data_IF_637362095316
#
_entry.id   IF_637362095316
#
_cell.length_a   1.000
_cell.length_b   1.000
_cell.length_c   1.000
_cell.angle_alpha   90.00
_cell.angle_beta   90.00
_cell.angle_gamma   90.00
#
_symmetry.space_group_name_H-M   'P 1'
#
loop_
_entity.id
_entity.type
_entity.pdbx_description
1 polymer ?
#
# COMPACT_ATOMS: atom_id res chain seq x y z
N UNK A 1 8.33 11.30 -4.77
CA UNK A 1 7.13 10.57 -4.41
C UNK A 1 7.19 10.31 -2.85
N UNK A 2 8.81 10.34 -2.07
CA UNK A 2 9.16 9.75 -0.90
C UNK A 2 8.46 11.61 0.14
N UNK A 3 8.08 10.64 1.56
CA UNK A 3 7.46 11.45 2.21
C UNK A 3 8.27 12.21 2.81
N UNK A 4 9.18 13.40 2.96
CA UNK A 4 10.18 13.73 4.01
C UNK A 4 10.04 13.56 5.33
N UNK A 5 10.74 13.34 5.88
CA UNK A 5 10.51 12.79 7.11
C UNK A 5 10.62 14.12 8.16
N UNK A 6 10.97 15.12 7.81
CA UNK A 6 11.53 16.57 8.52
C UNK A 6 10.24 17.17 8.57
N UNK A 7 9.78 17.31 7.06
CA UNK A 7 8.04 17.68 6.77
C UNK A 7 6.93 17.16 7.75
N UNK A 8 7.35 15.81 7.88
CA UNK A 8 6.33 14.93 8.66
C UNK A 8 6.24 15.60 10.61
N UNK A 9 7.23 15.49 10.95
CA UNK A 9 8.13 15.31 11.75
C UNK A 9 7.31 17.24 12.82
N UNK A 10 7.17 17.95 11.85
CA UNK A 10 7.14 19.50 11.65
C UNK A 10 5.64 19.62 11.88
N UNK A 11 4.64 19.02 10.88
CA UNK A 11 3.30 18.92 10.66
C UNK A 11 2.72 18.30 11.50
N UNK A 12 3.37 17.01 12.38
CA UNK A 12 2.62 16.76 13.65
C UNK A 12 2.59 17.47 14.79
N UNK A 13 0.90 17.60 14.97
CA UNK A 13 0.73 18.78 16.44
C UNK A 13 0.31 17.43 17.30
N UNK A 14 0.00 18.00 18.78
CA UNK A 14 -0.82 17.39 19.52
C UNK A 14 -2.55 17.39 19.42
N UNK A 15 -2.83 18.30 18.24
CA UNK A 15 -4.22 17.96 17.72
C UNK A 15 -4.38 16.63 16.52
N UNK A 16 -3.55 16.40 16.42
CA UNK A 16 -3.59 15.55 14.94
C UNK A 16 -3.94 14.55 15.79
N UNK A 17 -5.18 13.80 15.17
CA UNK A 17 -5.81 12.84 15.58
C UNK A 17 -5.34 11.53 14.26
N UNK A 18 -5.26 11.50 13.16
CA UNK A 18 -4.98 10.63 12.08
C UNK A 18 -3.82 11.29 11.26
N UNK A 19 -2.78 10.37 10.83
CA UNK A 19 -2.16 10.10 10.07
C UNK A 19 -2.10 9.22 8.97
N UNK A 20 -2.66 8.89 7.67
CA UNK A 20 -2.70 8.19 6.87
C UNK A 20 -1.61 8.38 5.97
N UNK A 21 -1.21 7.35 5.92
CA UNK A 21 0.26 7.41 4.22
C UNK A 21 -0.41 5.55 3.58
N UNK A 22 -0.15 6.00 2.02
CA UNK A 22 0.39 4.94 1.64
C UNK A 22 1.36 4.21 1.95
N UNK A 23 1.50 2.98 1.94
CA UNK A 23 2.88 2.10 1.98
C UNK A 23 3.64 2.04 0.20
N UNK A 24 3.20 2.20 -0.87
CA UNK A 24 3.59 2.00 -1.89
C UNK A 24 2.79 3.04 -2.72
N UNK A 25 2.69 3.54 -3.23
CA UNK A 25 2.08 4.81 -4.21
C UNK A 25 2.03 3.99 -5.67
N UNK A 26 0.61 3.70 -5.96
CA UNK A 26 -0.04 3.18 -6.62
C UNK A 26 0.41 3.60 -8.41
N UNK A 27 1.34 5.33 -8.39
CA UNK A 27 1.55 5.40 -9.77
C UNK A 27 3.03 5.61 -9.95
N UNK A 28 3.71 6.17 -9.19
CA UNK A 28 5.85 5.80 -9.29
C UNK A 28 6.26 4.83 -8.86
N UNK A 29 5.33 4.22 -7.72
CA UNK A 29 5.64 2.84 -7.08
C UNK A 29 6.72 3.27 -5.60
N UNK A 30 6.54 4.08 -5.22
CA UNK A 30 7.84 4.55 -4.12
C UNK A 30 7.21 3.98 -3.14
N UNK A 31 8.51 3.77 -2.23
CA UNK A 31 7.50 2.36 -0.97
C UNK A 31 8.46 3.83 0.42
N UNK A 32 7.23 4.16 1.03
CA UNK A 32 7.28 4.83 2.34
C UNK A 32 8.40 4.07 3.30
N UNK A 33 9.36 4.57 3.98
CA UNK A 33 9.67 3.88 5.32
C UNK A 33 8.50 4.24 7.00
N UNK A 34 7.47 3.18 7.02
CA UNK A 34 6.70 3.09 8.12
C UNK A 34 7.65 2.83 9.20
N UNK A 35 8.30 2.07 9.58
CA UNK A 35 8.99 2.04 10.73
C UNK A 35 9.38 3.79 11.13
N UNK A 36 10.19 4.13 10.76
CA UNK A 36 10.38 5.87 10.39
C UNK A 36 9.50 6.87 10.88
N UNK A 37 8.24 6.09 10.02
CA UNK A 37 6.93 6.88 9.99
C UNK A 37 6.89 7.13 11.12
N UNK A 38 5.98 5.71 11.89
CA UNK A 38 5.65 5.11 12.93
C UNK A 38 6.40 5.65 14.20
N UNK A 39 7.43 6.08 14.74
CA UNK A 39 8.36 6.41 15.87
C UNK A 39 8.01 7.79 15.47
N UNK A 40 8.44 8.62 14.32
CA UNK A 40 7.91 10.00 14.87
C UNK A 40 6.51 10.12 14.99
N UNK A 41 5.42 9.47 14.85
CA UNK A 41 3.72 9.84 15.07
C UNK A 41 3.71 9.54 16.45
N UNK A 42 4.26 8.49 16.98
CA UNK A 42 4.04 8.13 18.16
C UNK A 42 5.21 8.89 19.39
N UNK A 43 6.19 9.73 18.59
CA UNK A 43 7.28 10.28 19.63
C UNK A 43 6.66 11.97 19.69
N UNK A 44 5.75 12.34 18.93
CA UNK A 44 4.66 13.86 18.55
C UNK A 44 3.56 13.81 18.77
N UNK A 45 2.85 12.86 19.09
CA UNK A 45 1.65 12.71 19.34
C UNK A 45 0.85 11.23 20.24
N UNK A 46 0.54 11.04 21.11
CA UNK A 46 0.36 9.81 21.75
C UNK A 46 -1.52 10.03 21.21
N UNK A 47 -1.94 10.84 20.88
CA UNK A 47 -3.63 10.72 20.46
C UNK A 47 -3.42 10.29 18.89
N UNK A 48 -2.24 10.78 18.11
CA UNK A 48 -2.57 10.40 16.95
C UNK A 48 -2.59 8.75 16.22
N UNK A 49 -3.32 8.53 15.48
CA UNK A 49 -3.40 7.25 14.81
C UNK A 49 -2.43 7.25 13.76
N UNK A 50 -2.27 6.06 13.63
CA UNK A 50 -1.32 5.77 12.50
C UNK A 50 -2.21 4.59 11.41
N UNK A 51 -2.54 5.07 10.08
CA UNK A 51 -3.57 4.11 8.98
C UNK A 51 -2.01 4.28 8.41
N UNK A 52 -2.33 3.22 7.53
CA UNK A 52 -1.73 2.55 6.61
C UNK A 52 -2.53 2.28 5.40
N UNK A 53 -2.58 2.55 4.18
CA UNK A 53 -2.86 2.33 2.86
C UNK A 53 -1.66 1.04 2.48
N UNK A 54 -2.39 -0.44 2.42
CA UNK A 54 -1.29 -1.62 2.37
C UNK A 54 -1.72 -2.13 0.91
N UNK A 55 -2.89 -1.28 0.17
CA UNK A 55 -2.97 -2.00 -1.13
C UNK A 55 -2.02 -2.66 -1.73
N UNK A 56 -1.06 -1.46 -2.22
CA UNK A 56 -0.29 -2.19 -3.34
C UNK A 56 1.18 -2.81 -2.56
N UNK A 57 0.70 -2.88 -1.05
CA UNK A 57 2.33 -3.86 -0.12
C UNK A 57 1.91 -5.21 -0.26
N UNK A 58 0.84 -5.41 0.43
CA UNK A 58 0.03 -6.67 0.74
C UNK A 58 0.28 -7.97 -0.26
N UNK A 59 0.88 -9.18 1.03
CA UNK A 59 1.01 -9.99 -0.53
C UNK A 59 2.52 -9.74 -1.37
N UNK A 60 3.21 -8.76 -1.34
CA UNK A 60 4.33 -8.24 -1.74
C UNK A 60 5.28 -8.00 -1.14
N UNK A 61 4.92 -7.08 -0.08
CA UNK A 61 6.41 -6.69 0.82
C UNK A 61 6.01 -7.33 2.01
N UNK A 62 6.90 -7.64 3.09
CA UNK A 62 6.73 -8.24 4.37
C UNK A 62 6.09 -6.54 5.24
N UNK A 63 5.21 -6.50 5.88
CA UNK A 63 4.45 -5.55 7.03
C UNK A 63 4.58 -6.02 8.24
N UNK A 64 5.18 -5.89 9.27
CA UNK A 64 4.73 -5.65 10.76
C UNK A 64 4.14 -4.76 11.46
N UNK A 65 2.62 -4.81 11.52
CA UNK A 65 2.19 -3.99 12.25
C UNK A 65 2.42 -3.41 13.39
N UNK A 66 2.90 -4.29 14.40
CA UNK A 66 3.43 -4.12 16.17
C UNK A 66 4.97 -3.02 15.59
N UNK A 67 5.74 -3.79 15.09
CA UNK A 67 7.00 -2.98 14.54
C UNK A 67 6.50 -1.44 14.12
N UNK A 68 6.45 -1.65 13.31
CA UNK A 68 5.79 -0.23 12.27
C UNK A 68 5.15 0.61 13.38
N UNK A 69 4.33 0.22 14.56
CA UNK A 69 3.44 1.20 15.13
C UNK A 69 1.95 1.49 14.36
N UNK A 70 1.45 0.64 13.41
CA UNK A 70 0.16 0.78 12.75
C UNK A 70 -0.74 0.53 13.52
N UNK A 71 -1.55 1.81 13.47
CA UNK A 71 -3.15 1.27 14.11
C UNK A 71 -4.14 0.95 13.00
N UNK A 72 -4.28 1.25 11.79
CA UNK A 72 -4.96 0.57 10.74
C UNK A 72 -4.37 -0.07 9.72
N UNK A 73 -4.40 -0.88 9.36
CA UNK A 73 -3.77 -1.47 7.18
C UNK A 73 -5.06 -1.71 6.98
N UNK A 74 -5.02 -1.17 5.69
CA UNK A 74 -6.12 -1.38 4.70
C UNK A 74 -5.30 -2.31 3.61
N UNK A 75 -6.15 -3.37 2.95
CA UNK A 75 -5.97 -4.01 2.10
C UNK A 75 -6.93 -4.54 1.10
N UNK A 76 -6.87 -4.66 -0.10
CA UNK A 76 -8.08 -4.79 -1.43
C UNK A 76 -7.33 -6.56 -2.12
N UNK A 77 -8.41 -7.33 -2.30
CA UNK A 77 -8.06 -8.63 -2.55
C UNK A 77 -7.27 -8.65 -4.08
N UNK A 78 -8.02 -7.92 -4.71
CA UNK A 78 -7.82 -7.83 -6.20
C UNK A 78 -6.55 -7.69 -6.98
N UNK A 79 -5.49 -6.78 -5.70
CA UNK A 79 -4.55 -6.25 -5.65
C UNK A 79 -3.45 -7.95 -5.63
N UNK A 80 -3.90 -8.61 -5.37
CA UNK A 80 -2.84 -10.11 -4.87
C UNK A 80 -3.90 -11.30 -5.98
N UNK A 81 -4.67 -10.85 -7.23
CA UNK A 81 -5.43 -11.79 -7.99
C UNK A 81 -6.89 -12.49 -7.28
N UNK A 82 -7.35 -11.67 -6.19
CA UNK A 82 -8.52 -12.20 -5.30
C UNK A 82 -9.30 -11.45 -5.83
N UNK A 83 -10.92 -11.92 -5.53
CA UNK A 83 -12.09 -11.21 -5.79
C UNK A 83 -12.06 -9.59 -5.86
N UNK A 84 -12.73 -9.03 -7.02
CA UNK A 84 -12.99 -7.57 -6.50
C UNK A 84 -14.08 -7.32 -5.55
N UNK A 85 -14.18 -6.06 -4.82
CA UNK A 85 -15.11 -5.81 -4.39
C UNK A 85 -15.04 -5.96 -2.58
N UNK A 86 -13.61 -7.07 -2.23
CA UNK A 86 -13.65 -7.80 -1.18
C UNK A 86 -12.05 -7.18 -0.62
N UNK A 87 -11.92 -6.82 1.04
CA UNK A 87 -11.19 -5.99 1.12
C UNK A 87 -10.88 -6.11 2.61
N UNK A 88 -10.15 -5.70 3.61
CA UNK A 88 -10.39 -5.69 4.96
C UNK A 88 -9.42 -4.60 5.28
N UNK A 89 -9.73 -4.50 6.99
CA UNK A 89 -9.42 -3.51 7.93
C UNK A 89 -8.50 -4.05 9.01
N UNK A 90 -7.06 -4.20 8.84
CA UNK A 90 -7.01 -4.25 10.25
C UNK A 90 -6.93 -3.14 10.98
N UNK A 91 -7.61 -3.44 12.37
CA UNK A 91 -7.52 -2.70 13.65
C UNK A 91 -7.00 -2.58 14.71
N UNK A 92 -6.03 -2.44 15.39
CA UNK A 92 -5.22 -2.31 16.52
C UNK A 92 -6.14 -2.57 17.42
N UNK A 93 -6.20 -3.11 18.69
CA UNK A 93 -6.81 -3.60 19.76
C UNK A 93 -7.20 -1.65 20.63
N UNK A 94 -8.28 -1.63 21.16
CA UNK A 94 -8.48 -0.29 21.50
C UNK A 94 -7.78 0.77 20.75
N UNK A 95 -7.92 1.06 19.17
CA UNK A 95 -7.05 2.18 18.46
C UNK A 95 -8.62 3.08 18.13
N UNK A 96 -10.32 2.28 18.49
CA UNK A 96 -11.22 3.01 18.85
C UNK A 96 -11.56 3.52 17.17
N UNK A 97 -12.23 3.03 16.83
CA UNK A 97 -12.90 3.65 15.32
C UNK A 97 -14.66 3.46 15.85
N UNK A 98 -15.69 4.25 15.17
CA UNK A 98 -17.26 4.14 15.27
C UNK A 98 -17.65 3.47 13.38
N UNK A 99 -18.42 2.91 14.23
CA UNK A 99 -18.90 2.18 12.73
C UNK A 99 -19.77 3.33 11.63
N UNK A 100 -19.21 3.41 10.46
CA UNK A 100 -19.95 3.77 9.66
C UNK A 100 -21.23 3.61 8.95
N UNK A 101 -21.47 1.85 8.86
CA UNK A 101 -22.62 1.27 8.33
C UNK A 101 -23.09 0.45 9.96
N UNK A 102 -24.46 1.19 10.47
CA UNK A 102 -24.76 0.65 11.39
C UNK A 102 -26.23 -0.02 10.83
N UNK A 103 -26.78 -0.96 11.92
CA UNK A 103 -27.85 -1.82 11.60
C UNK A 103 -27.63 -2.95 11.83
N UNK A 104 -26.31 -3.51 12.15
CA UNK A 104 -25.85 -5.03 12.20
C UNK A 104 -24.84 -4.96 13.38
N UNK A 105 -24.41 -6.61 14.04
CA UNK A 105 -23.24 -7.30 14.78
C UNK A 105 -22.37 -7.71 13.85
N UNK A 106 -22.63 -7.56 12.50
CA UNK A 106 -21.73 -8.81 11.69
C UNK A 106 -20.17 -7.38 11.81
N UNK A 107 -19.00 -7.97 11.47
CA UNK A 107 -17.90 -7.70 12.22
C UNK A 107 -17.48 -6.88 13.07
N UNK A 108 -18.40 -7.79 14.19
CA UNK A 108 -18.21 -7.00 15.48
C UNK A 108 -18.58 -5.78 15.74
N UNK A 109 -19.60 -5.10 14.97
CA UNK A 109 -20.55 -4.00 15.17
C UNK A 109 -19.68 -2.75 14.01
N UNK A 110 -18.04 -3.44 13.51
CA UNK A 110 -17.88 -1.95 12.44
C UNK A 110 -18.71 -2.09 11.49
N UNK A 111 -18.84 -2.87 11.10
CA UNK A 111 -19.50 -2.59 9.81
C UNK A 111 -20.67 -3.79 9.45
N UNK A 112 -21.85 -3.48 9.59
CA UNK A 112 -23.39 -4.39 9.66
C UNK A 112 -23.37 -4.44 8.00
N UNK A 113 -24.00 -5.28 7.94
CA UNK A 113 -24.25 -6.11 6.90
C UNK A 113 -24.14 -7.67 6.23
N UNK A 114 -24.39 -8.66 5.69
CA UNK A 114 -24.30 -9.93 5.53
C UNK A 114 -22.68 -9.56 5.06
N UNK A 115 -22.17 -10.86 5.23
CA UNK A 115 -20.93 -10.86 5.06
C UNK A 115 -20.46 -11.92 3.69
N UNK A 116 -19.93 -11.51 2.91
CA UNK A 116 -19.61 -11.86 1.78
C UNK A 116 -18.04 -13.61 1.64
N UNK A 117 -19.10 -14.11 2.55
CA UNK A 117 -18.21 -15.33 2.28
C UNK A 117 -17.38 -16.25 0.89
N UNK A 118 -17.97 -16.14 -0.17
CA UNK A 118 -17.36 -16.59 -1.13
C UNK A 118 -16.41 -15.55 -1.38
N UNK A 119 -16.16 -14.70 -1.66
CA UNK A 119 -15.33 -13.22 -1.67
C UNK A 119 -14.34 -13.66 -0.29
N UNK A 120 -14.71 -13.64 0.54
CA UNK A 120 -13.82 -13.63 1.89
C UNK A 120 -12.83 -14.91 1.94
N UNK A 121 -13.57 -16.42 1.49
CA UNK A 121 -12.54 -17.42 1.36
C UNK A 121 -11.44 -17.19 -0.11
N UNK A 122 -12.07 -16.59 -1.48
CA UNK A 122 -11.82 -16.63 -2.42
C UNK A 122 -10.01 -15.61 -1.82
N UNK A 123 -10.13 -14.09 -1.18
CA UNK A 123 -9.09 -13.58 -0.87
C UNK A 123 -8.33 -14.07 0.07
N UNK A 124 -8.76 -15.33 0.85
CA UNK A 124 -8.02 -15.87 1.57
C UNK A 124 -7.02 -16.96 0.95
N UNK A 125 -7.43 -17.88 0.08
CA UNK A 125 -7.15 -18.63 -0.80
C UNK A 125 -5.65 -17.72 -1.74
N UNK A 126 -5.93 -16.66 -2.17
CA UNK A 126 -5.45 -15.72 -2.76
C UNK A 126 -3.97 -15.01 -2.01
N UNK A 127 -4.52 -14.72 -0.77
CA UNK A 127 -3.39 -14.17 0.27
C UNK A 127 -2.70 -15.32 0.44
N UNK A 128 -2.83 -16.80 0.74
CA UNK A 128 -2.07 -17.70 1.06
C UNK A 128 -1.32 -18.02 -0.44
N UNK A 129 -1.53 -18.55 -1.72
CA UNK A 129 -0.83 -18.67 -2.78
C UNK A 129 0.09 -17.23 -2.98
N UNK A 130 -0.19 -16.03 -2.56
CA UNK A 130 0.96 -14.85 -3.03
C UNK A 130 1.55 -15.37 -1.55
N UNK A 131 1.98 -15.59 -0.52
CA UNK A 131 2.28 -15.41 0.45
C UNK A 131 3.74 -16.53 0.79
N UNK A 132 2.94 -17.91 -0.25
CA UNK A 132 3.57 -19.07 -0.09
C UNK A 132 4.98 -18.53 -0.88
N UNK A 133 4.63 -17.79 -2.13
CA UNK A 133 5.75 -16.94 -2.86
C UNK A 133 6.10 -15.76 -3.72
N UNK A 134 6.12 -14.94 -2.45
CA UNK A 134 6.64 -13.77 -1.63
C UNK A 134 8.45 -13.09 -2.41
N UNK A 135 8.77 -14.14 -2.52
CA UNK A 135 10.21 -14.22 -2.50
C UNK A 135 10.07 -14.38 -4.02
N UNK A 136 9.97 -15.60 -4.65
CA UNK A 136 9.91 -15.70 -6.23
C UNK A 136 9.05 -14.58 -7.17
N UNK A 137 8.26 -14.30 -6.21
CA UNK A 137 7.17 -13.26 -7.09
C UNK A 137 7.95 -12.00 -7.28
N UNK A 138 8.64 -11.72 -6.37
CA UNK A 138 9.48 -10.53 -6.41
C UNK A 138 10.57 -10.20 -7.28
N UNK A 139 11.40 -11.28 -7.13
CA UNK A 139 12.72 -11.60 -7.48
C UNK A 139 12.33 -11.72 -9.28
N UNK A 140 11.18 -12.55 -9.53
CA UNK A 140 10.50 -12.51 -10.95
C UNK A 140 10.23 -11.46 -11.68
N UNK A 141 9.41 -10.42 -11.06
CA UNK A 141 8.82 -9.38 -11.83
C UNK A 141 9.89 -8.13 -11.50
N UNK A 142 11.20 -8.39 -10.29
CA UNK A 142 12.45 -7.30 -10.70
C UNK A 142 12.75 -7.72 -12.03
N UNK A 143 12.78 -8.49 -12.23
CA UNK A 143 14.10 -9.35 -13.17
C UNK A 143 13.20 -8.85 -14.78
N UNK A 144 11.79 -9.06 -14.59
CA UNK A 144 11.00 -8.27 -15.87
C UNK A 144 11.09 -6.70 -16.11
N UNK A 145 11.21 -5.99 -14.97
CA UNK A 145 11.27 -4.61 -14.39
C UNK A 145 12.74 -4.14 -15.24
N UNK A 146 13.94 -4.76 -14.97
CA UNK A 146 15.24 -4.55 -15.22
C UNK A 146 15.05 -4.79 -16.89
N UNK A 147 14.83 -5.84 -17.37
CA UNK A 147 14.46 -5.97 -18.62
C UNK A 147 13.31 -4.73 -19.56
N UNK A 148 12.65 -4.73 -18.82
CA UNK A 148 11.88 -3.03 -19.46
C UNK A 148 12.41 -2.22 -19.89
N UNK A 149 13.32 -1.55 -18.50
CA UNK A 149 13.93 -0.31 -18.33
C UNK A 149 15.09 -0.42 -19.23
N UNK A 150 16.49 -1.67 -19.16
CA UNK A 150 16.72 -1.76 -20.61
C UNK A 150 16.27 -1.32 -21.95
N UNK A 151 15.52 -2.18 -22.42
CA UNK A 151 14.87 -2.03 -23.77
C UNK A 151 13.91 -0.50 -23.74
N UNK A 152 13.49 0.13 -22.82
CA UNK A 152 13.19 1.59 -22.80
C UNK A 152 14.06 2.62 -22.75
N UNK A 153 15.42 2.45 -22.52
CA UNK A 153 15.97 3.25 -22.59
C UNK A 153 16.83 3.23 -23.58
N UNK A 154 16.71 2.47 -25.06
CA UNK A 154 16.70 2.67 -26.21
C UNK A 154 15.92 3.74 -26.88
N UNK A 155 15.02 4.16 -26.39
CA UNK A 155 13.93 4.80 -27.10
C UNK A 155 14.71 6.55 -26.48
N UNK A 156 14.61 7.40 -27.31
CA UNK A 156 14.66 9.05 -27.48
C UNK A 156 13.72 9.60 -26.21
N UNK A 157 13.99 10.36 -25.91
CA UNK A 157 13.21 11.60 -24.92
C UNK A 157 12.44 10.58 -24.00
N UNK A 158 12.67 9.91 -23.06
CA UNK A 158 12.00 8.85 -22.41
C UNK A 158 12.60 9.14 -21.00
N UNK A 159 11.80 9.42 -19.85
CA UNK A 159 12.00 9.44 -18.37
C UNK A 159 11.71 8.91 -17.70
N UNK A 160 12.78 7.54 -16.75
CA UNK A 160 11.98 6.74 -15.79
C UNK A 160 11.65 6.93 -14.51
N UNK A 161 10.59 7.35 -13.82
CA UNK A 161 10.08 7.53 -12.61
C UNK A 161 10.12 6.88 -11.82
N UNK A 162 10.37 5.65 -12.28
CA UNK A 162 10.48 4.54 -11.15
C UNK A 162 11.82 3.70 -11.37
N UNK A 163 12.58 4.25 -10.64
CA UNK A 163 14.07 3.27 -11.08
C UNK A 163 13.93 2.04 -10.19
N UNK A 164 15.37 1.95 -10.54
CA UNK A 164 15.72 0.40 -10.07
C UNK A 164 16.05 0.64 -8.87
N UNK A 165 15.66 1.13 -8.14
CA UNK A 165 16.17 1.50 -6.52
C UNK A 165 15.55 0.87 -5.24
N UNK A 166 16.15 0.59 -4.50
CA UNK A 166 15.74 -0.19 -3.15
C UNK A 166 14.49 0.56 -2.83
N UNK A 167 13.90 2.01 -2.70
CA UNK A 167 13.23 2.70 -2.26
C UNK A 167 11.76 2.61 -3.45
N UNK A 168 11.84 1.44 -4.37
CA UNK A 168 10.79 1.41 -5.78
C UNK A 168 10.23 0.19 -5.71
N UNK A 169 8.98 -0.05 -5.42
CA UNK A 169 8.47 -1.43 -6.08
C UNK A 169 8.99 -1.88 -7.03
N UNK A 170 9.48 -3.16 -7.64
CA UNK A 170 9.58 -3.58 -8.72
C UNK A 170 8.15 -3.29 -9.13
N UNK A 171 7.17 -3.26 -8.33
CA UNK A 171 5.68 -4.53 -9.28
C UNK A 171 4.69 -2.95 -9.91
N UNK A 172 5.88 -1.60 -9.83
CA UNK A 172 5.11 -0.45 -10.67
C UNK A 172 6.67 -0.17 -11.61
N UNK A 173 6.02 0.22 -12.76
CA UNK A 173 6.97 0.84 -13.73
C UNK A 173 6.41 2.19 -14.27
N UNK A 174 6.74 3.66 -13.99
CA UNK A 174 6.18 5.02 -14.34
C UNK A 174 7.29 5.20 -15.41
N UNK A 175 7.21 5.68 -16.66
CA UNK A 175 7.74 6.38 -17.60
C UNK A 175 7.22 7.28 -18.60
N UNK A 176 7.57 8.46 -18.76
CA UNK A 176 7.51 9.48 -18.76
C UNK A 176 7.78 9.39 -20.64
N UNK A 177 7.43 9.75 -21.72
CA UNK A 177 7.83 9.86 -23.02
C UNK A 177 7.30 11.16 -23.36
N UNK A 178 8.56 12.27 -23.34
CA UNK A 178 8.39 13.34 -23.59
C UNK A 178 8.39 13.40 -25.02
N UNK A 179 7.52 14.76 -24.93
CA UNK A 179 6.45 15.19 -26.02
C UNK A 179 5.47 14.41 -26.65
N UNK A 180 5.04 13.55 -26.21
CA UNK A 180 3.91 12.20 -26.73
C UNK A 180 2.86 12.47 -25.83
N UNK A 181 1.38 12.50 -25.79
CA UNK A 181 0.29 12.22 -25.49
C UNK A 181 0.38 11.04 -24.58
N UNK A 182 0.58 10.57 -23.51
CA UNK A 182 -0.26 8.90 -22.76
C UNK A 182 -1.38 8.44 -23.16
N UNK A 183 -2.54 9.20 -23.75
CA UNK A 183 -3.40 9.05 -24.39
C UNK A 183 -3.43 8.13 -25.56
N UNK A 184 -2.64 9.06 -26.14
CA UNK A 184 -1.87 8.54 -27.95
C UNK A 184 -0.99 7.00 -27.67
N UNK A 185 -0.38 7.27 -26.89
CA UNK A 185 0.08 5.99 -26.52
C UNK A 185 -0.54 4.58 -25.87
N UNK A 186 -1.58 4.98 -25.53
CA UNK A 186 -2.83 3.69 -25.03
C UNK A 186 -3.37 3.05 -26.36
N UNK A 187 -3.32 3.68 -27.65
CA UNK A 187 -4.23 3.17 -28.52
C UNK A 187 -3.00 2.81 -29.52
#
# INVERSE_FOLDING_TARGET
>A
GRISLEDLDEAITKDTVLVSIMHINNEVGTIQDLEAIGKIIKSRSSRAKFHVDGVQSYGKFPVDVKKMNIDYFTAAAHKIHGPKGTGFVYIKKCAGINSLISGGSQERGFRAGTQNLPSIIGFEKAAKMTFDKIDENYNSVLAIKKYMIERLQEIKDIRINSPLEDDFSPYILNVSFIGARAEVLLH
#
